data_IF_518152210968
#
_entry.id   IF_518152210968
#
_cell.length_a   1.000
_cell.length_b   1.000
_cell.length_c   1.000
_cell.angle_alpha   90.00
_cell.angle_beta   90.00
_cell.angle_gamma   90.00
#
_symmetry.space_group_name_H-M   'P 1'
#
loop_
_entity.id
_entity.type
_entity.pdbx_description
1 polymer ?
#
# COMPACT_ATOMS: atom_id res chain seq x y z
N UNK A 1 18.02 7.73 -27.79
CA UNK A 1 16.94 6.82 -27.14
C UNK A 1 15.98 7.74 -27.55
N UNK A 2 15.09 7.55 -27.80
CA UNK A 2 13.62 8.09 -27.64
C UNK A 2 13.14 8.10 -26.19
N UNK A 3 12.51 8.81 -25.40
CA UNK A 3 11.70 9.35 -24.35
C UNK A 3 10.72 8.36 -23.53
N UNK A 4 10.69 7.25 -22.81
CA UNK A 4 9.79 6.72 -22.42
C UNK A 4 8.27 7.57 -22.17
N UNK A 5 7.19 7.20 -22.60
CA UNK A 5 5.53 7.86 -22.31
C UNK A 5 5.60 7.25 -20.72
N UNK A 6 5.44 8.08 -20.05
CA UNK A 6 4.80 7.52 -18.68
C UNK A 6 3.18 7.90 -18.17
N UNK A 7 2.23 7.85 -18.26
CA UNK A 7 1.01 8.06 -17.51
C UNK A 7 0.81 7.58 -16.19
N UNK A 8 0.50 8.47 -15.14
CA UNK A 8 0.49 8.37 -13.54
C UNK A 8 -1.10 8.54 -13.68
N UNK A 9 -2.29 7.59 -13.38
CA UNK A 9 -3.03 7.74 -13.14
C UNK A 9 -3.81 8.00 -11.55
N UNK A 10 -4.08 9.12 -10.91
CA UNK A 10 -4.29 9.54 -9.87
C UNK A 10 -3.57 11.08 -9.75
N UNK A 11 -2.86 11.44 -10.88
CA UNK A 11 -1.46 12.20 -10.43
C UNK A 11 -1.54 13.21 -10.01
N UNK A 12 -3.09 13.85 -9.68
CA UNK A 12 -3.84 14.60 -8.83
C UNK A 12 -3.47 14.54 -7.34
N UNK A 13 -3.78 13.31 -7.00
CA UNK A 13 -3.79 12.47 -5.51
C UNK A 13 -2.53 13.54 -4.80
N UNK A 14 -3.11 13.11 -3.54
CA UNK A 14 -1.26 13.55 -2.91
C UNK A 14 -0.02 12.05 -3.50
N UNK A 15 -0.87 10.61 -3.15
CA UNK A 15 0.54 9.80 -4.00
C UNK A 15 1.16 10.42 -4.95
N UNK A 16 0.29 10.13 -5.84
CA UNK A 16 0.13 10.90 -7.33
C UNK A 16 1.01 12.41 -7.47
N UNK A 17 0.85 12.56 -6.69
CA UNK A 17 1.74 14.00 -7.06
C UNK A 17 3.08 13.78 -6.60
N UNK A 18 3.23 13.27 -5.50
CA UNK A 18 5.27 13.13 -5.13
C UNK A 18 5.69 11.66 -6.00
N UNK A 19 4.78 11.21 -6.77
CA UNK A 19 5.42 9.92 -7.48
C UNK A 19 5.89 11.51 -9.16
N UNK A 20 4.56 11.92 -9.59
CA UNK A 20 4.86 13.26 -10.53
C UNK A 20 6.10 13.97 -9.90
N UNK A 21 6.03 14.70 -8.98
CA UNK A 21 7.48 15.46 -8.64
C UNK A 21 9.01 14.60 -9.11
N UNK A 22 8.29 13.62 -8.27
CA UNK A 22 9.76 12.71 -8.39
C UNK A 22 10.28 12.30 -9.70
N UNK A 23 9.69 11.94 -10.70
CA UNK A 23 9.67 11.81 -12.01
C UNK A 23 10.14 12.87 -13.04
N UNK A 24 9.55 14.67 -12.64
CA UNK A 24 9.82 15.42 -13.31
C UNK A 24 11.65 15.27 -13.15
N UNK A 25 12.75 14.69 -11.91
CA UNK A 25 13.81 14.86 -12.32
C UNK A 25 14.22 14.02 -13.23
N UNK A 26 13.78 13.33 -13.66
CA UNK A 26 13.56 12.24 -14.78
C UNK A 26 13.52 12.98 -16.05
N UNK A 27 13.07 13.74 -16.91
CA UNK A 27 11.87 14.42 -17.59
C UNK A 27 13.13 14.46 -18.93
N UNK A 28 14.16 13.73 -18.91
CA UNK A 28 15.44 13.50 -19.81
C UNK A 28 14.92 12.24 -21.00
N UNK A 29 14.83 11.27 -19.54
CA UNK A 29 14.50 10.43 -20.44
C UNK A 29 13.10 9.64 -20.35
N UNK A 30 11.81 10.44 -20.16
CA UNK A 30 10.76 10.39 -19.72
C UNK A 30 10.04 11.81 -20.34
N UNK A 31 8.46 11.51 -21.14
CA UNK A 31 7.78 11.89 -21.51
C UNK A 31 6.70 11.97 -20.14
N UNK A 32 6.31 12.57 -19.59
CA UNK A 32 5.18 12.33 -17.92
C UNK A 32 3.65 13.14 -18.44
N UNK A 33 2.91 12.33 -18.40
CA UNK A 33 1.53 12.17 -18.21
C UNK A 33 0.80 12.43 -17.41
N UNK A 34 -0.21 12.96 -16.59
CA UNK A 34 -0.66 12.74 -15.28
C UNK A 34 -2.29 12.52 -16.07
N UNK A 35 -3.63 11.71 -15.49
CA UNK A 35 -4.22 11.39 -15.65
C UNK A 35 -5.08 11.39 -14.48
N UNK A 36 -6.64 12.44 -14.62
CA UNK A 36 -7.86 12.23 -13.43
C UNK A 36 -9.01 12.36 -14.16
N UNK A 37 -9.95 12.34 -13.07
CA UNK A 37 -11.58 13.03 -13.75
C UNK A 37 -11.99 14.04 -13.69
N UNK A 38 -11.28 14.98 -12.97
CA UNK A 38 -11.76 16.64 -13.39
C UNK A 38 -10.63 17.02 -13.48
N UNK A 39 -10.79 18.00 -14.43
CA UNK A 39 -9.67 19.33 -14.89
C UNK A 39 -8.99 19.72 -13.66
N UNK A 40 -7.66 19.90 -13.54
CA UNK A 40 -6.39 20.71 -13.29
C UNK A 40 -5.98 21.12 -13.73
N UNK A 41 -5.58 22.42 -13.23
CA UNK A 41 -4.97 23.75 -14.01
C UNK A 41 -3.12 22.98 -13.82
N UNK A 42 -2.43 22.28 -14.40
CA UNK A 42 -0.78 22.08 -13.77
C UNK A 42 -0.27 23.49 -14.45
N UNK A 43 0.35 23.98 -12.91
CA UNK A 43 1.53 24.76 -13.25
C UNK A 43 2.37 24.42 -13.84
N UNK A 44 3.09 22.98 -14.09
CA UNK A 44 4.40 22.67 -14.54
C UNK A 44 4.22 22.42 -16.03
N UNK A 45 5.28 22.96 -16.74
CA UNK A 45 4.87 23.13 -18.69
C UNK A 45 5.57 21.62 -19.06
N UNK A 46 6.07 20.99 -18.14
CA UNK A 46 6.77 19.67 -18.41
C UNK A 46 5.59 18.71 -18.27
N UNK A 47 4.57 18.65 -17.87
CA UNK A 47 3.46 17.98 -17.47
C UNK A 47 2.48 17.90 -17.84
N UNK A 48 2.02 16.89 -19.32
CA UNK A 48 0.36 16.66 -19.80
C UNK A 48 -0.67 16.30 -19.34
N UNK A 49 -1.53 16.38 -19.52
CA UNK A 49 -2.54 16.23 -18.26
C UNK A 49 -3.29 15.69 -19.42
N UNK A 50 -4.56 14.86 -18.98
CA UNK A 50 -5.35 14.04 -19.90
C UNK A 50 -6.43 13.52 -19.08
N UNK A 51 -7.40 14.05 -19.35
CA UNK A 51 -8.95 14.02 -18.89
C UNK A 51 -9.23 12.40 -18.80
N UNK A 52 -9.44 11.70 -17.36
CA UNK A 52 -9.73 10.08 -17.77
C UNK A 52 -10.69 9.68 -16.53
N UNK A 53 -11.30 8.80 -17.09
CA UNK A 53 -11.91 7.86 -15.80
C UNK A 53 -11.58 6.51 -16.21
N UNK A 54 -11.01 5.63 -14.89
CA UNK A 54 -11.14 4.74 -15.50
C UNK A 54 -11.83 3.80 -15.11
N UNK A 55 -12.63 3.99 -15.11
CA UNK A 55 -14.05 2.97 -14.91
C UNK A 55 -14.84 3.44 -16.46
N UNK A 56 -14.42 4.05 -17.42
CA UNK A 56 -14.78 4.15 -18.86
C UNK A 56 -13.81 3.42 -19.44
N UNK A 57 -14.70 1.82 -19.22
CA UNK A 57 -13.94 0.88 -20.39
C UNK A 57 -14.29 0.78 -21.69
N UNK A 58 -14.52 1.48 -22.42
CA UNK A 58 -14.64 1.66 -23.82
C UNK A 58 -13.17 2.38 -24.39
N UNK A 59 -13.08 3.59 -23.63
CA UNK A 59 -11.59 4.57 -24.35
C UNK A 59 -10.65 4.68 -23.15
N UNK A 60 -10.83 3.61 -22.33
CA UNK A 60 -9.60 3.08 -21.52
C UNK A 60 -8.26 2.75 -21.86
N UNK A 61 -8.38 1.57 -22.93
CA UNK A 61 -7.67 0.77 -24.03
C UNK A 61 -6.82 1.79 -24.84
N UNK A 62 -7.85 2.61 -25.63
CA UNK A 62 -7.31 3.32 -26.82
C UNK A 62 -5.98 4.58 -25.63
N UNK A 63 -6.58 4.87 -24.77
CA UNK A 63 -5.30 5.54 -23.98
C UNK A 63 -3.87 5.09 -23.47
N UNK A 64 -4.55 3.76 -23.15
CA UNK A 64 -3.11 2.38 -22.29
C UNK A 64 -2.45 2.59 -23.35
N UNK A 65 -2.36 2.20 -24.59
CA UNK A 65 -1.76 1.58 -25.57
C UNK A 65 -0.71 2.86 -25.95
N UNK A 66 -0.83 3.84 -25.91
CA UNK A 66 -0.09 5.10 -26.02
C UNK A 66 0.77 5.04 -25.82
N UNK A 67 1.55 4.63 -24.11
CA UNK A 67 2.66 4.61 -23.13
C UNK A 67 3.27 3.71 -22.93
N UNK A 68 4.66 3.51 -22.33
CA UNK A 68 4.96 2.40 -21.95
C UNK A 68 5.01 1.66 -20.85
N UNK A 69 4.78 2.75 -19.81
CA UNK A 69 4.25 2.84 -18.56
C UNK A 69 3.51 3.48 -17.83
N UNK A 70 2.34 2.55 -17.38
CA UNK A 70 1.25 2.55 -16.36
C UNK A 70 1.44 3.40 -14.72
N UNK A 71 1.10 3.74 -14.25
CA UNK A 71 1.51 3.70 -12.58
C UNK A 71 0.09 4.62 -12.08
N UNK A 72 -0.46 3.44 -11.49
CA UNK A 72 -1.52 3.76 -10.91
C UNK A 72 -1.70 4.22 -9.29
N UNK A 73 -1.91 5.59 -9.39
CA UNK A 73 -1.34 6.30 -8.21
C UNK A 73 -3.41 6.49 -7.33
N UNK A 74 -3.71 5.83 -7.60
CA UNK A 74 -5.49 5.72 -7.47
C UNK A 74 -5.52 5.08 -5.91
N UNK A 75 -6.62 5.67 -5.29
CA UNK A 75 -7.38 4.33 -3.80
C UNK A 75 -8.77 5.02 -4.06
N UNK A 76 -9.84 4.07 -2.93
CA UNK A 76 -9.25 2.46 -2.92
C UNK A 76 -9.39 1.89 -3.98
N UNK A 77 -8.19 0.89 -3.53
CA UNK A 77 -8.07 0.15 -4.66
C UNK A 77 -8.91 -1.05 -4.25
N UNK A 78 -9.81 -0.76 -3.31
CA UNK A 78 -10.92 -1.72 -3.33
C UNK A 78 -12.24 -1.31 -4.32
N UNK A 79 -12.50 -0.30 -5.09
CA UNK A 79 -12.78 0.25 -5.92
C UNK A 79 -12.66 0.19 -7.16
N UNK A 80 -11.41 -0.62 -7.31
CA UNK A 80 -10.59 -0.70 -8.78
C UNK A 80 -10.90 -1.66 -9.03
N UNK A 81 -11.06 -1.64 -10.22
CA UNK A 81 -11.41 -3.08 -11.49
C UNK A 81 -10.39 -4.08 -11.78
N UNK A 82 -9.88 -4.70 -11.94
CA UNK A 82 -8.41 -5.35 -12.63
C UNK A 82 -8.48 -5.55 -14.24
N UNK A 83 -9.35 -4.66 -14.85
CA UNK A 83 -9.18 -4.87 -16.55
C UNK A 83 -8.27 -4.46 -17.24
N UNK A 84 -7.62 -2.84 -15.85
CA UNK A 84 -6.53 -1.93 -16.05
C UNK A 84 -5.36 -2.89 -16.48
N UNK A 85 -4.98 -4.28 -15.76
CA UNK A 85 -4.10 -4.71 -15.63
C UNK A 85 -4.06 -5.81 -16.80
N UNK A 86 -5.15 -6.20 -17.23
CA UNK A 86 -4.86 -6.84 -18.21
C UNK A 86 -5.11 -6.06 -19.42
N UNK A 87 -5.85 -4.87 -19.77
CA UNK A 87 -5.45 -4.47 -20.26
C UNK A 87 -4.01 -3.90 -21.01
N UNK A 88 -3.57 -3.79 -19.75
CA UNK A 88 -1.67 -3.57 -19.66
C UNK A 88 -1.11 -4.81 -20.32
N UNK A 89 -1.24 -5.43 -19.83
CA UNK A 89 -0.88 -6.49 -20.44
C UNK A 89 -0.95 -6.86 -21.80
N UNK A 90 -2.30 -6.94 -22.49
CA UNK A 90 -2.39 -7.13 -23.78
C UNK A 90 -1.63 -6.35 -24.42
N UNK A 91 -1.30 -5.17 -24.04
CA UNK A 91 -0.75 -3.89 -25.10
C UNK A 91 0.68 -4.04 -24.48
N UNK A 92 1.31 -4.89 -23.80
CA UNK A 92 3.11 -5.53 -24.25
C UNK A 92 3.47 -3.24 -22.79
N UNK A 93 2.10 -3.08 -22.03
CA UNK A 93 2.67 -1.79 -21.04
C UNK A 93 2.78 -2.26 -19.82
N UNK A 94 4.16 -1.87 -19.51
CA UNK A 94 4.37 -2.04 -17.95
C UNK A 94 3.16 -1.31 -16.51
N UNK A 95 2.45 -2.00 -16.19
CA UNK A 95 2.16 -1.66 -14.96
C UNK A 95 2.76 -1.37 -13.72
N UNK A 96 2.56 -0.90 -12.86
CA UNK A 96 3.36 -0.02 -11.48
C UNK A 96 1.88 0.34 -10.59
N UNK A 97 1.81 0.17 -9.49
CA UNK A 97 0.67 -0.12 -8.22
C UNK A 97 1.32 0.42 -7.31
N UNK A 98 0.72 1.69 -6.41
CA UNK A 98 0.85 1.50 -4.72
C UNK A 98 -0.50 0.73 -3.80
N UNK A 99 -0.89 -0.72 -4.80
CA UNK A 99 -1.79 -1.49 -3.58
C UNK A 99 -2.02 -1.73 -2.93
N UNK A 100 -2.45 -1.40 -1.70
CA UNK A 100 -2.78 -1.69 -0.31
C UNK A 100 -3.85 -2.31 0.52
N UNK A 101 -4.20 -3.00 -0.94
CA UNK A 101 -6.02 -3.33 -0.06
C UNK A 101 -5.69 -4.68 -0.60
N UNK A 102 -5.38 -5.83 0.46
CA UNK A 102 -5.91 -7.54 0.34
C UNK A 102 -6.40 -8.34 -0.58
N UNK A 103 -7.88 -7.79 -0.29
CA UNK A 103 -8.51 -8.21 -1.30
C UNK A 103 -8.59 -7.58 -3.23
N UNK A 104 -8.05 -6.42 -3.26
CA UNK A 104 -7.74 -6.48 -4.63
C UNK A 104 -6.20 -7.25 -4.61
N UNK A 105 -5.25 -7.13 -4.11
CA UNK A 105 -3.90 -7.58 -4.49
C UNK A 105 -4.45 -8.74 -4.74
N UNK A 106 -5.25 -9.94 -3.87
CA UNK A 106 -5.72 -11.34 -4.39
C UNK A 106 -6.23 -11.12 -5.71
N UNK A 107 -6.99 -10.80 -6.35
CA UNK A 107 -7.65 -10.33 -7.70
C UNK A 107 -6.58 -9.99 -8.55
N UNK A 108 -5.85 -9.28 -8.74
CA UNK A 108 -4.14 -9.15 -9.17
C UNK A 108 -3.72 -10.38 -9.37
N UNK A 109 -3.23 -11.31 -8.60
CA UNK A 109 -2.76 -11.78 -8.33
C UNK A 109 -3.22 -13.36 -9.16
N UNK A 110 -4.60 -13.00 -9.16
CA UNK A 110 -5.44 -14.21 -9.95
C UNK A 110 -5.18 -14.33 -11.65
N UNK A 111 -5.23 -13.20 -11.71
CA UNK A 111 -5.23 -12.71 -13.58
C UNK A 111 -4.56 -13.83 -13.83
N UNK A 112 -5.20 -15.14 -14.75
CA UNK A 112 -4.65 -16.00 -14.99
C UNK A 112 -4.58 -15.06 -16.92
N UNK A 113 -3.72 -16.30 -17.62
CA UNK A 113 -3.38 -15.72 -18.64
C UNK A 113 -3.77 -16.69 -19.61
N UNK A 114 -5.37 -17.49 -19.67
CA UNK A 114 -5.47 -18.51 -20.40
C UNK A 114 -6.15 -18.36 -21.98
N UNK A 115 -6.18 -17.30 -22.79
CA UNK A 115 -6.19 -16.47 -23.78
C UNK A 115 -4.89 -15.17 -24.32
N UNK A 116 -3.54 -15.69 -23.53
CA UNK A 116 -3.10 -14.62 -24.02
C UNK A 116 -1.47 -15.01 -24.44
N UNK A 117 -1.33 -15.77 -25.40
CA UNK A 117 -0.23 -16.64 -25.76
C UNK A 117 1.38 -15.84 -25.74
N UNK A 118 1.47 -14.69 -26.13
CA UNK A 118 2.30 -13.37 -26.51
C UNK A 118 2.04 -12.39 -25.23
N UNK A 119 2.29 -12.60 -24.04
CA UNK A 119 2.69 -11.50 -23.06
C UNK A 119 3.77 -11.19 -23.18
N UNK A 120 3.59 -9.58 -23.23
CA UNK A 120 5.33 -8.90 -22.97
C UNK A 120 5.30 -7.52 -22.08
N UNK A 121 3.93 -7.38 -21.52
CA UNK A 121 3.44 -6.81 -20.29
C UNK A 121 3.87 -6.85 -19.04
N UNK A 122 3.98 -6.22 -17.61
CA UNK A 122 4.51 -6.65 -16.60
C UNK A 122 4.03 -6.05 -15.34
N UNK A 123 3.49 -6.62 -14.98
CA UNK A 123 3.06 -5.52 -13.26
C UNK A 123 3.69 -6.16 -12.48
N UNK A 124 3.94 -4.35 -11.69
CA UNK A 124 4.34 -4.67 -10.13
C UNK A 124 3.36 -3.75 -9.36
N UNK A 125 2.70 -4.90 -9.04
CA UNK A 125 1.78 -4.48 -7.71
C UNK A 125 1.79 -3.69 -6.24
N UNK A 126 1.53 -3.51 -5.65
CA UNK A 126 2.17 -3.55 -4.35
C UNK A 126 3.46 -2.40 -4.14
N UNK A 127 3.66 -0.88 -5.12
CA UNK A 127 4.89 -0.83 -5.18
C UNK A 127 4.83 0.62 -3.90
N UNK A 128 4.11 0.55 -3.03
CA UNK A 128 4.33 1.50 -2.17
C UNK A 128 4.86 1.41 -0.55
N UNK A 129 4.11 1.60 0.53
CA UNK A 129 4.82 1.59 1.26
C UNK A 129 4.66 0.39 2.29
N UNK A 130 3.41 -0.29 2.04
CA UNK A 130 3.38 -1.71 2.91
C UNK A 130 1.72 -2.22 2.06
N UNK A 131 2.18 -2.82 1.16
CA UNK A 131 3.09 -3.60 0.30
C UNK A 131 4.01 -2.34 0.39
N UNK A 132 5.02 -3.15 -0.55
CA UNK A 132 6.81 -2.77 -1.25
C UNK A 132 7.49 -2.46 -0.34
N UNK A 133 8.09 -1.30 0.66
CA UNK A 133 9.58 -1.08 1.15
C UNK A 133 9.16 -2.00 2.32
N UNK A 134 8.11 -2.38 3.05
CA UNK A 134 8.16 -3.60 3.67
C UNK A 134 8.49 -4.75 3.49
N UNK A 135 7.99 -5.14 2.52
CA UNK A 135 8.29 -6.34 1.54
C UNK A 135 10.20 -6.19 0.99
N UNK A 136 10.56 -5.41 1.15
CA UNK A 136 11.94 -5.19 0.48
C UNK A 136 12.91 -5.46 2.30
N UNK A 137 12.69 -5.01 3.46
CA UNK A 137 12.95 -4.42 4.36
C UNK A 137 12.92 -5.90 5.28
N UNK A 138 12.05 -7.05 4.91
CA UNK A 138 11.63 -8.05 5.29
C UNK A 138 12.42 -9.03 4.66
N UNK A 139 12.97 -9.00 3.08
CA UNK A 139 14.00 -9.76 2.45
C UNK A 139 14.87 -9.69 2.62
N UNK A 140 15.34 -8.03 3.47
CA UNK A 140 16.61 -7.92 3.58
C UNK A 140 17.02 -8.59 4.90
N UNK A 141 16.07 -8.53 6.36
CA UNK A 141 16.26 -8.68 7.23
C UNK A 141 16.32 -9.98 7.01
N UNK A 142 15.53 -10.85 6.40
CA UNK A 142 15.77 -12.80 5.76
C UNK A 142 17.34 -12.84 5.57
N UNK A 143 18.17 -11.77 4.87
CA UNK A 143 19.22 -11.82 4.17
C UNK A 143 19.88 -12.15 5.54
N UNK A 144 19.48 -10.92 6.27
CA UNK A 144 20.86 -11.08 7.61
C UNK A 144 20.84 -12.12 8.25
N UNK A 145 19.42 -12.54 8.50
CA UNK A 145 19.56 -14.24 9.16
C UNK A 145 20.27 -15.11 9.04
N UNK A 146 20.64 -14.90 7.67
CA UNK A 146 21.30 -16.12 6.86
C UNK A 146 20.74 -17.44 6.89
N UNK A 147 19.66 -17.96 7.33
CA UNK A 147 19.07 -19.16 7.70
C UNK A 147 17.83 -18.80 7.70
N UNK A 148 16.99 -20.48 7.49
CA UNK A 148 15.13 -20.27 6.86
C UNK A 148 14.31 -19.31 8.28
N UNK A 149 13.67 -18.63 7.61
CA UNK A 149 12.96 -18.26 8.00
C UNK A 149 11.51 -18.88 8.68
N UNK A 150 11.20 -18.70 9.99
CA UNK A 150 9.84 -19.18 10.17
C UNK A 150 8.77 -18.56 10.81
N UNK A 151 9.52 -17.25 11.36
CA UNK A 151 8.23 -16.40 11.67
C UNK A 151 8.65 -15.04 11.24
N UNK A 152 7.74 -14.19 10.84
CA UNK A 152 7.67 -12.94 10.43
C UNK A 152 7.17 -12.11 11.00
N UNK A 153 7.16 -10.62 11.26
CA UNK A 153 6.31 -9.85 12.01
C UNK A 153 6.68 -8.22 11.22
N UNK A 154 5.13 -7.74 10.53
CA UNK A 154 5.68 -6.71 10.10
C UNK A 154 5.23 -5.24 11.42
N UNK A 155 5.85 -4.08 11.91
CA UNK A 155 4.89 -3.23 12.91
C UNK A 155 4.93 -2.19 11.94
N UNK A 156 4.21 -1.08 12.03
CA UNK A 156 3.94 0.72 11.59
C UNK A 156 4.03 1.20 12.70
N UNK A 157 4.64 2.32 12.88
CA UNK A 157 4.30 3.32 13.65
C UNK A 157 3.94 4.21 13.05
N UNK A 158 2.68 5.13 13.15
CA UNK A 158 2.50 6.32 12.55
C UNK A 158 2.33 7.52 13.39
N UNK A 159 3.42 8.49 13.61
CA UNK A 159 2.67 9.92 14.31
C UNK A 159 1.89 10.77 13.82
N UNK A 160 1.26 11.05 14.38
CA UNK A 160 -0.40 12.16 14.41
C UNK A 160 -0.16 13.04 13.19
N UNK A 161 0.71 13.80 12.81
CA UNK A 161 1.17 14.65 11.58
C UNK A 161 1.39 13.92 10.54
N UNK A 162 1.68 12.47 10.04
CA UNK A 162 1.97 11.41 8.85
C UNK A 162 0.38 12.46 8.34
N UNK A 163 0.56 12.82 6.90
CA UNK A 163 -0.32 13.26 5.84
C UNK A 163 -0.83 12.15 4.96
N UNK A 164 -1.99 11.88 5.05
CA UNK A 164 -2.34 10.69 4.10
C UNK A 164 -3.50 10.97 3.44
N UNK A 165 -3.81 10.09 1.93
CA UNK A 165 -5.03 10.65 1.06
C UNK A 165 -5.78 10.30 1.31
N UNK A 166 -6.75 10.76 1.16
CA UNK A 166 -8.63 10.49 1.53
C UNK A 166 -8.58 9.49 1.40
N UNK A 167 -8.27 8.65 0.14
CA UNK A 167 -8.58 7.31 -0.17
C UNK A 167 -7.87 6.07 0.56
N UNK A 168 -6.54 6.06 1.11
CA UNK A 168 -5.69 5.84 2.16
C UNK A 168 -6.35 5.73 3.49
N UNK A 169 -7.04 6.82 4.13
CA UNK A 169 -7.96 6.70 5.08
C UNK A 169 -9.14 5.72 5.13
N UNK A 170 -9.85 5.64 3.95
CA UNK A 170 -10.99 5.14 3.67
C UNK A 170 -10.55 3.81 3.61
N UNK A 171 -9.82 3.50 2.74
CA UNK A 171 -8.88 2.36 2.68
C UNK A 171 -9.00 1.42 4.36
N UNK A 172 -8.04 2.32 5.23
CA UNK A 172 -7.73 1.89 6.65
C UNK A 172 -9.31 1.69 7.64
N UNK A 173 -9.72 2.82 7.12
CA UNK A 173 -11.32 2.20 7.87
C UNK A 173 -12.49 1.41 7.56
N UNK A 174 -12.42 1.10 6.36
CA UNK A 174 -12.95 -0.20 5.91
C UNK A 174 -12.39 -1.15 5.99
N UNK A 175 -10.94 -1.09 6.41
CA UNK A 175 -10.72 -2.44 6.78
C UNK A 175 -11.04 -2.78 8.11
N UNK A 176 -10.91 -2.08 8.85
CA UNK A 176 -12.39 -2.60 10.37
C UNK A 176 -13.10 -3.35 10.34
N UNK A 177 -13.94 -3.19 8.85
CA UNK A 177 -14.84 -4.04 9.34
C UNK A 177 -14.77 -5.21 8.73
N UNK A 178 -13.66 -5.70 8.55
CA UNK A 178 -13.43 -7.25 8.36
C UNK A 178 -12.70 -8.08 8.97
N UNK A 179 -12.74 -9.31 8.89
CA UNK A 179 -11.81 -10.62 9.56
C UNK A 179 -10.27 -9.69 9.17
N UNK A 180 -9.19 -10.05 10.20
CA UNK A 180 -8.30 -10.45 10.09
C UNK A 180 -7.38 -11.96 9.02
N UNK A 181 -7.01 -11.51 8.02
CA UNK A 181 -6.40 -12.53 7.30
C UNK A 181 -5.02 -12.56 7.93
N UNK A 182 -4.14 -13.48 8.11
CA UNK A 182 -3.13 -13.70 9.04
C UNK A 182 -2.32 -15.06 8.21
N UNK A 183 -0.78 -15.02 8.60
CA UNK A 183 -0.30 -16.53 8.54
C UNK A 183 -0.51 -17.29 9.53
N UNK A 184 -0.76 -18.43 9.94
CA UNK A 184 -0.85 -19.04 10.62
C UNK A 184 -0.55 -20.48 10.43
N UNK A 185 0.40 -21.52 11.05
CA UNK A 185 1.02 -22.51 10.87
C UNK A 185 0.68 -22.98 9.27
N UNK A 186 1.42 -22.25 8.85
CA UNK A 186 2.01 -22.25 6.87
C UNK A 186 0.68 -22.13 6.22
N UNK A 187 -0.41 -21.90 7.06
CA UNK A 187 -1.92 -21.60 6.22
C UNK A 187 -2.12 -19.92 6.34
N UNK A 188 -2.98 -19.17 5.13
CA UNK A 188 -3.61 -17.93 5.41
C UNK A 188 -5.30 -18.27 6.09
N UNK A 189 -4.82 -17.62 7.45
CA UNK A 189 -6.23 -18.13 8.32
C UNK A 189 -7.04 -16.46 8.61
N UNK A 190 -8.35 -16.97 8.77
CA UNK A 190 -9.52 -15.48 9.32
C UNK A 190 -9.50 -15.89 10.39
N UNK A 191 -9.34 -14.78 11.02
CA UNK A 191 -9.45 -14.79 12.40
C UNK A 191 -10.30 -13.50 12.78
N UNK A 192 -11.39 -13.93 13.70
CA UNK A 192 -11.75 -12.73 13.93
C UNK A 192 -11.07 -11.47 15.25
N UNK A 193 -11.17 -10.47 14.51
CA UNK A 193 -10.43 -9.05 15.36
C UNK A 193 -10.33 -9.21 16.89
N UNK A 194 -11.53 -9.31 17.37
CA UNK A 194 -12.11 -9.77 18.82
C UNK A 194 -11.00 -10.73 19.76
N UNK A 195 -10.36 -11.36 18.99
CA UNK A 195 -9.54 -12.22 19.61
C UNK A 195 -8.26 -11.99 19.64
N UNK A 196 -7.86 -10.84 18.77
CA UNK A 196 -6.13 -10.60 18.48
C UNK A 196 -5.82 -9.50 19.12
N UNK A 197 -6.78 -8.41 19.90
CA UNK A 197 -6.52 -7.33 19.99
C UNK A 197 -6.38 -6.76 21.65
N UNK A 198 -6.53 -7.46 22.47
CA UNK A 198 -7.20 -6.75 23.69
C UNK A 198 -5.71 -6.70 24.44
N UNK A 199 -4.84 -6.93 24.05
CA UNK A 199 -3.13 -6.63 25.21
C UNK A 199 -1.97 -7.21 24.36
N UNK A 200 -1.68 -6.83 23.15
CA UNK A 200 -0.51 -6.70 22.39
C UNK A 200 0.13 -5.37 22.31
N UNK A 201 1.28 -4.88 23.17
CA UNK A 201 2.08 -3.99 22.63
C UNK A 201 3.16 -3.75 22.26
N UNK A 202 4.04 -3.20 21.45
CA UNK A 202 5.30 -2.96 20.68
C UNK A 202 5.84 -1.89 21.32
N UNK A 203 7.17 -2.39 21.64
CA UNK A 203 8.42 -1.46 21.56
C UNK A 203 9.51 -1.06 20.18
N UNK A 204 8.44 0.34 19.36
CA UNK A 204 9.86 0.71 18.24
C UNK A 204 10.80 0.76 18.79
N UNK A 205 11.18 2.16 18.99
CA UNK A 205 12.40 2.30 19.51
C UNK A 205 12.09 2.43 21.17
N UNK A 206 13.05 3.29 21.67
CA UNK A 206 13.34 4.21 23.20
C UNK A 206 12.22 5.05 23.26
N UNK A 207 11.63 5.84 22.45
CA UNK A 207 10.73 7.06 22.48
C UNK A 207 8.95 6.34 22.74
N UNK A 208 8.90 5.21 21.64
CA UNK A 208 7.92 5.05 21.28
C UNK A 208 7.91 3.38 21.85
N UNK A 209 7.98 3.37 23.26
CA UNK A 209 7.51 1.63 24.16
C UNK A 209 6.22 1.68 24.74
N UNK A 210 5.79 0.28 24.37
CA UNK A 210 4.20 -0.16 24.98
C UNK A 210 3.36 0.22 23.89
N UNK A 211 3.82 0.74 22.88
CA UNK A 211 2.50 0.80 21.73
C UNK A 211 1.26 -0.06 21.41
N UNK A 212 0.03 0.50 21.60
CA UNK A 212 -0.82 -0.75 21.34
C UNK A 212 -1.11 -1.25 19.64
N UNK A 213 -1.58 -2.47 19.44
CA UNK A 213 -1.24 -2.53 17.98
C UNK A 213 -2.59 -2.33 17.56
N UNK A 214 -2.85 -2.53 16.20
CA UNK A 214 -4.07 -2.60 15.08
C UNK A 214 -3.75 -3.77 14.12
N UNK A 215 -3.83 -4.74 14.48
CA UNK A 215 -4.05 -5.58 13.33
C UNK A 215 -4.99 -6.04 11.90
N UNK A 216 -3.93 -5.66 11.22
CA UNK A 216 -4.33 -5.87 9.55
C UNK A 216 -3.84 -6.70 8.34
N UNK A 217 -4.60 -7.13 7.44
CA UNK A 217 -4.41 -7.92 7.01
C UNK A 217 -3.67 -7.04 5.57
N UNK A 218 -2.24 -7.53 5.64
CA UNK A 218 -1.12 -6.58 4.29
C UNK A 218 -1.29 -7.59 3.33
N UNK A 219 -1.57 -7.13 1.90
CA UNK A 219 -1.22 -8.07 0.93
C UNK A 219 -0.17 -8.84 0.93
N UNK A 220 1.47 -8.49 1.66
CA UNK A 220 2.04 -9.36 1.77
C UNK A 220 1.97 -10.89 2.41
N UNK A 221 1.10 -11.03 2.87
CA UNK A 221 0.52 -12.17 3.95
C UNK A 221 0.29 -13.01 2.38
N UNK A 222 0.13 -12.92 1.17
CA UNK A 222 -0.52 -13.74 0.04
C UNK A 222 0.56 -13.88 -0.78
N UNK A 223 1.66 -13.05 -1.11
CA UNK A 223 2.96 -13.16 -1.47
C UNK A 223 4.63 -13.52 -0.99
N UNK A 224 4.46 -13.11 0.59
CA UNK A 224 5.96 -13.53 1.18
C UNK A 224 6.33 -15.13 1.32
N UNK A 225 5.37 -16.05 1.34
CA UNK A 225 5.70 -17.54 1.12
C UNK A 225 6.24 -18.17 -0.69
N UNK A 226 5.92 -16.97 -1.50
CA UNK A 226 6.57 -17.42 -2.67
C UNK A 226 7.87 -17.19 -3.08
N UNK A 227 8.66 -15.77 -2.06
CA UNK A 227 9.67 -15.82 -1.90
C UNK A 227 10.36 -16.97 -1.52
N UNK A 228 11.79 -17.50 -2.01
CA UNK A 228 12.63 -18.88 -1.73
C UNK A 228 12.92 -18.66 0.16
N UNK A 229 12.96 -17.42 0.64
CA UNK A 229 13.59 -17.50 1.85
C UNK A 229 12.71 -17.50 3.09
N UNK A 230 11.47 -17.51 2.80
CA UNK A 230 9.92 -17.63 3.74
C UNK A 230 9.23 -18.84 2.74
N UNK A 231 10.01 -20.06 2.19
CA UNK A 231 9.09 -21.42 1.65
C UNK A 231 8.81 -21.79 2.79
N UNK A 232 9.44 -21.96 4.02
CA UNK A 232 9.08 -22.57 5.29
C UNK A 232 8.81 -21.43 6.85
N UNK A 233 8.25 -20.69 6.26
CA UNK A 233 7.37 -19.75 6.80
C UNK A 233 6.02 -19.98 7.74
N UNK A 234 6.22 -20.18 9.44
CA UNK A 234 4.86 -20.63 9.89
C UNK A 234 3.99 -20.00 10.36
N UNK A 235 4.30 -18.44 10.57
CA UNK A 235 3.44 -17.47 10.65
C UNK A 235 3.80 -16.15 10.86
N UNK A 236 3.09 -15.35 9.71
CA UNK A 236 3.43 -14.05 9.58
C UNK A 236 1.97 -13.02 10.05
N UNK A 237 2.39 -11.92 10.79
CA UNK A 237 1.25 -11.14 11.03
C UNK A 237 1.46 -9.86 10.94
N UNK A 238 0.84 -8.76 10.28
CA UNK A 238 0.65 -7.09 10.76
C UNK A 238 -0.02 -6.46 11.63
N UNK A 239 0.62 -5.22 12.04
CA UNK A 239 0.25 -4.42 12.90
C UNK A 239 0.65 -3.20 12.36
N UNK A 240 -0.13 -1.75 12.99
CA UNK A 240 0.23 -0.76 13.35
C UNK A 240 -0.31 -0.16 14.33
N UNK A 241 0.51 1.07 14.87
CA UNK A 241 0.07 2.05 16.00
C UNK A 241 -0.08 3.51 15.28
N UNK A 242 -1.10 3.81 15.40
CA UNK A 242 -1.81 5.25 14.85
C UNK A 242 -1.95 6.32 16.18
N UNK A 243 -0.65 7.17 15.92
CA UNK A 243 -0.70 7.99 16.95
C UNK A 243 -1.99 9.14 17.42
N UNK A 244 -2.40 9.38 18.40
CA UNK A 244 -3.78 9.98 18.92
C UNK A 244 -5.05 9.17 18.08
N UNK A 245 -5.11 7.99 18.37
CA UNK A 245 -6.40 6.86 17.83
C UNK A 245 -6.54 6.17 18.93
N UNK A 246 -7.51 7.03 19.96
CA UNK A 246 -7.88 6.19 21.06
C UNK A 246 -8.30 4.34 21.13
N UNK A 247 -7.61 3.57 21.62
CA UNK A 247 -8.19 2.16 21.36
C UNK A 247 -9.13 1.60 21.72
N UNK A 248 -9.89 2.48 22.96
CA UNK A 248 -11.20 2.10 23.23
C UNK A 248 -12.19 2.50 21.99
N UNK A 249 -12.25 2.74 20.87
CA UNK A 249 -13.05 3.34 19.51
C UNK A 249 -12.97 2.16 18.96
N UNK A 250 -11.94 1.42 18.16
CA UNK A 250 -11.18 0.29 17.49
C UNK A 250 -12.75 -0.69 17.60
N UNK A 251 -13.25 -1.28 18.96
CA UNK A 251 -14.53 -2.01 18.68
C UNK A 251 -15.58 -1.04 18.05
N UNK A 252 -16.16 0.13 18.36
CA UNK A 252 -17.10 0.61 17.29
C UNK A 252 -17.05 0.90 15.84
N UNK A 253 -15.29 1.46 15.52
CA UNK A 253 -15.11 1.60 14.11
C UNK A 253 -15.79 -0.04 13.74
N UNK A 254 -15.07 -0.88 14.26
CA UNK A 254 -15.07 -2.34 13.61
C UNK A 254 -17.03 -2.53 13.68
N UNK A 255 -18.13 -2.30 14.29
CA UNK A 255 -19.49 -2.74 14.31
C UNK A 255 -20.23 -2.05 13.74
N UNK A 256 -19.70 -0.19 13.30
CA UNK A 256 -20.70 0.17 12.78
C UNK A 256 -19.76 1.34 11.83
N UNK A 257 -20.48 1.06 10.84
CA UNK A 257 -20.30 1.75 9.36
C UNK A 257 -20.53 3.22 9.05
N UNK A 258 -21.44 3.65 10.06
CA UNK A 258 -22.01 5.09 10.43
C UNK A 258 -20.64 5.95 11.24
N UNK A 259 -20.08 4.96 12.07
CA UNK A 259 -19.21 5.65 13.35
C UNK A 259 -17.62 5.47 12.06
N UNK A 260 -17.24 4.35 11.13
CA UNK A 260 -16.31 4.56 10.48
C UNK A 260 -16.44 5.54 9.30
N UNK A 261 -17.77 6.26 8.65
CA UNK A 261 -17.72 7.34 7.70
C UNK A 261 -17.68 8.41 8.31
N UNK A 262 -17.92 8.50 9.87
CA UNK A 262 -18.06 9.93 10.51
C UNK A 262 -16.62 10.40 10.77
N UNK A 263 -15.80 9.19 11.27
CA UNK A 263 -14.57 9.87 12.06
C UNK A 263 -13.44 9.44 11.00
N UNK A 264 -13.68 8.82 9.52
CA UNK A 264 -13.12 9.18 8.04
C UNK A 264 -13.46 10.85 8.21
N UNK A 265 -14.43 11.15 7.78
CA UNK A 265 -14.86 12.77 7.50
C UNK A 265 -14.23 13.35 8.67
N UNK A 266 -13.79 13.50 9.56
CA UNK A 266 -13.28 14.15 10.74
C UNK A 266 -12.05 13.99 10.77
N UNK A 267 -11.32 13.39 10.21
CA UNK A 267 -9.91 12.69 10.32
C UNK A 267 -9.30 13.62 8.99
N UNK A 268 -10.00 13.66 8.09
CA UNK A 268 -9.80 14.09 6.77
C UNK A 268 -9.51 15.79 6.61
N UNK A 269 -11.00 15.99 7.10
CA UNK A 269 -10.93 17.47 7.81
C UNK A 269 -10.02 17.92 8.38
N UNK A 270 -9.90 17.49 9.70
CA UNK A 270 -8.22 17.77 10.32
C UNK A 270 -7.03 17.68 10.04
N UNK A 271 -6.72 16.75 8.70
CA UNK A 271 -5.71 16.64 8.21
C UNK A 271 -4.66 17.27 8.07
N UNK A 272 -5.48 19.11 7.53
CA UNK A 272 -4.27 19.96 6.98
C UNK A 272 -3.83 20.59 8.69
N UNK A 273 -4.84 20.65 9.73
CA UNK A 273 -4.40 21.20 10.57
C UNK A 273 -3.67 20.37 11.75
N UNK A 274 -3.79 19.06 11.52
CA UNK A 274 -2.87 18.27 11.78
C UNK A 274 -1.36 18.31 11.13
N UNK A 275 -1.33 18.46 10.08
CA UNK A 275 -0.07 18.65 9.36
C UNK A 275 0.61 19.84 9.65
N UNK A 276 0.08 21.04 10.12
CA UNK A 276 0.49 22.67 10.13
C UNK A 276 0.77 22.72 11.63
N UNK A 277 0.46 21.53 12.38
CA UNK A 277 0.55 21.67 14.03
C UNK A 277 2.17 20.93 13.70
N UNK A 278 3.18 21.79 14.03
CA UNK A 278 4.26 21.41 14.70
C UNK A 278 4.96 20.41 15.61
N UNK A 279 3.74 20.45 17.01
CA UNK A 279 3.91 19.67 17.72
C UNK A 279 3.82 18.09 17.82
N UNK A 280 3.06 17.90 16.37
CA UNK A 280 2.55 16.66 15.83
C UNK A 280 3.77 16.02 15.11
N UNK A 281 3.73 14.95 15.68
CA UNK A 281 4.72 14.27 15.54
C UNK A 281 4.78 13.72 13.56
N UNK A 282 5.53 13.61 12.66
CA UNK A 282 5.47 13.65 11.53
C UNK A 282 5.77 12.12 11.38
N UNK A 283 6.75 11.48 11.39
CA UNK A 283 7.38 10.09 11.74
C UNK A 283 6.71 9.10 11.11
N UNK A 284 7.02 7.94 10.55
CA UNK A 284 6.65 6.48 10.02
C UNK A 284 7.85 6.15 10.64
N UNK A 285 7.76 4.72 11.39
CA UNK A 285 8.95 4.01 11.79
C UNK A 285 8.22 2.69 11.58
N UNK A 286 9.12 2.59 10.51
CA UNK A 286 8.90 0.54 10.08
C UNK A 286 9.47 -0.37 10.76
N UNK A 287 9.22 -1.35 11.23
CA UNK A 287 10.06 -2.46 11.96
C UNK A 287 9.32 -3.97 11.41
N UNK A 288 10.40 -4.39 10.77
CA UNK A 288 10.60 -5.93 10.54
C UNK A 288 11.20 -6.99 11.36
N UNK A 289 10.83 -8.36 11.78
CA UNK A 289 10.89 -8.87 12.69
C UNK A 289 10.86 -10.40 11.84
N UNK A 290 12.12 -10.60 11.84
CA UNK A 290 12.29 -12.70 10.97
C UNK A 290 13.03 -13.02 12.17
N UNK A 291 12.98 -13.95 12.32
CA UNK A 291 12.97 -15.49 13.15
C UNK A 291 13.43 -16.63 12.70
N UNK A 292 13.98 -17.58 13.03
CA UNK A 292 14.03 -19.34 13.32
C UNK A 292 14.14 -19.70 14.79
N UNK A 293 14.43 -20.85 15.06
CA UNK A 293 14.40 -21.51 16.34
C UNK A 293 15.33 -20.54 17.83
N UNK A 294 16.41 -20.00 16.71
CA UNK A 294 17.51 -19.83 17.75
C UNK A 294 18.46 -18.64 17.17
N UNK A 295 18.03 -17.50 16.24
CA UNK A 295 17.90 -16.26 16.08
C UNK A 295 17.10 -15.39 15.75
N UNK A 296 16.81 -13.90 15.97
CA UNK A 296 16.39 -13.19 15.28
C UNK A 296 16.84 -12.05 14.35
N UNK A 297 16.41 -11.45 13.70
CA UNK A 297 16.99 -10.34 13.23
C UNK A 297 15.66 -9.29 12.74
N UNK A 298 15.83 -8.13 13.87
CA UNK A 298 15.38 -6.75 13.54
C UNK A 298 15.72 -5.52 12.76
N UNK A 299 15.12 -5.21 11.67
CA UNK A 299 15.17 -4.18 10.46
C UNK A 299 14.59 -3.36 11.33
N UNK A 300 14.67 -1.89 11.25
CA UNK A 300 13.83 -0.52 11.80
C UNK A 300 14.22 0.34 10.52
N UNK A 301 13.41 1.07 10.01
CA UNK A 301 13.38 1.98 9.24
C UNK A 301 12.20 3.44 9.82
N UNK A 302 12.70 4.77 10.09
CA UNK A 302 12.39 5.72 10.73
C UNK A 302 12.65 6.67 9.85
N UNK A 303 11.47 7.15 9.18
CA UNK A 303 11.31 8.51 8.76
C UNK A 303 11.20 9.93 9.78
N UNK A 304 12.28 11.07 9.49
CA UNK A 304 11.79 11.88 10.19
C UNK A 304 10.86 13.31 9.39
#
# INVERSE_FOLDING_TARGET
MSKKKVLVIGGTGIAGQFITDYLLHYHDICELFIASRGIHKISEKKVKFIKMDIHDTQNIESVIKQFDIIILALGPFSCVGTDIYTICLRNHVICVDINDDYGHSGRVLEIKNENITNFRGTIFTGMGLCPGLTTFMLEYAAEQLKKTVLEAELRIYFGAGVVSGTASIINMFEGFKDDLMLLSEREIRRIKPTKYHSDRTFTFDRFHSNMPLIFFSSPEIRTIQRASRFEELQNFDCAFHLQNLPMGIVPLLRKSSFIRKLICKMVNKQQGQLEKNEKNEKSVIVCTYVRNQNSIVKCLLHSD
#
